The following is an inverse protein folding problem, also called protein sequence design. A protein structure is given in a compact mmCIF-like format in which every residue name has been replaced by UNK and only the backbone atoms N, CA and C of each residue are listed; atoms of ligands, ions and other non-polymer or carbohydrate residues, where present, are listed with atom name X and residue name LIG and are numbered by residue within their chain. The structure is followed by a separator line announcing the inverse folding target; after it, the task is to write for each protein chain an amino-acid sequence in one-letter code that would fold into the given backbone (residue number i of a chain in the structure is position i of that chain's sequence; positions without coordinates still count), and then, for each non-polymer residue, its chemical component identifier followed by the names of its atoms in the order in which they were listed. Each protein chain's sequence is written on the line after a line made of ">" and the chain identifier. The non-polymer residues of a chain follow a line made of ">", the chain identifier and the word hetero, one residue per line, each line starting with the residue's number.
data_IF_899108712798
#
_entry.id   IF_899108712798
#
_cell.length_a   1.000
_cell.length_b   1.000
_cell.length_c   1.000
_cell.angle_alpha   90.00
_cell.angle_beta   90.00
_cell.angle_gamma   90.00
#
_symmetry.space_group_name_H-M   'P 1'
#
loop_
_entity.id
_entity.type
_entity.pdbx_description
1 polymer ?
#
# COMPACT_ATOMS: atom_id res chain seq x y z
N UNK A 1 -8.29 -38.06 28.26
CA UNK A 1 -8.40 -36.30 28.91
C UNK A 1 -8.88 -36.24 27.46
N UNK A 2 -10.15 -35.33 27.43
CA UNK A 2 -11.45 -34.84 26.98
C UNK A 2 -10.36 -33.09 26.97
N UNK A 3 -10.34 -32.38 25.77
CA UNK A 3 -9.90 -31.17 25.77
C UNK A 3 -11.06 -30.61 25.48
N UNK A 4 -11.63 -29.72 26.39
CA UNK A 4 -13.50 -29.05 26.31
C UNK A 4 -12.71 -27.26 25.47
N UNK A 5 -12.68 -27.37 24.70
CA UNK A 5 -12.33 -25.88 23.92
C UNK A 5 -13.01 -25.38 23.98
N UNK A 6 -12.88 -24.06 24.84
CA UNK A 6 -14.21 -22.90 25.18
C UNK A 6 -14.05 -22.19 23.98
N UNK A 7 -15.54 -22.16 23.77
CA UNK A 7 -15.63 -21.19 22.77
C UNK A 7 -16.11 -19.72 23.14
N UNK A 8 -14.91 -18.75 23.03
CA UNK A 8 -14.44 -17.24 23.50
C UNK A 8 -15.44 -16.59 22.14
N UNK A 9 -17.00 -16.52 23.02
CA UNK A 9 -17.76 -15.33 22.06
C UNK A 9 -17.33 -14.62 22.25
N UNK A 10 -16.57 -13.43 21.09
CA UNK A 10 -16.50 -12.00 21.18
C UNK A 10 -17.64 -11.82 20.93
N UNK A 11 -18.43 -11.29 21.90
CA UNK A 11 -19.66 -10.64 21.33
C UNK A 11 -19.20 -9.15 21.20
N UNK A 12 -18.41 -8.50 20.30
CA UNK A 12 -18.54 -6.96 19.62
C UNK A 12 -19.87 -6.98 19.17
N UNK A 13 -20.36 -5.55 19.68
CA UNK A 13 -21.24 -4.81 19.21
C UNK A 13 -21.22 -4.11 17.83
N UNK A 14 -20.02 -4.14 17.70
CA UNK A 14 -19.85 -3.53 16.13
C UNK A 14 -20.53 -3.90 14.95
N UNK A 15 -21.12 -2.99 14.24
CA UNK A 15 -21.99 -3.27 13.06
C UNK A 15 -20.77 -3.45 11.75
N UNK A 16 -19.99 -4.51 11.22
CA UNK A 16 -19.57 -4.91 10.43
C UNK A 16 -19.90 -4.62 8.92
N UNK A 17 -19.46 -3.69 8.52
CA UNK A 17 -19.91 -2.79 7.23
C UNK A 17 -19.25 -3.64 6.47
N UNK A 18 -20.12 -3.98 5.30
CA UNK A 18 -19.72 -5.10 3.90
C UNK A 18 -18.36 -4.00 3.45
N UNK A 19 -17.52 -5.17 2.98
CA UNK A 19 -16.06 -4.29 2.45
C UNK A 19 -16.99 -4.08 0.98
N UNK A 20 -16.79 -2.75 0.36
CA UNK A 20 -17.22 -2.37 -0.81
C UNK A 20 -15.74 -2.49 -2.14
N UNK A 21 -16.06 -3.20 -3.06
CA UNK A 21 -14.47 -2.66 -4.43
C UNK A 21 -14.06 -1.83 -4.51
N UNK A 22 -12.69 -1.53 -4.80
CA UNK A 22 -12.52 -0.32 -5.10
C UNK A 22 -11.16 -0.28 -6.18
N UNK A 23 -11.31 0.56 -7.49
CA UNK A 23 -10.61 0.89 -8.20
C UNK A 23 -9.54 2.14 -8.11
N UNK A 24 -8.75 2.40 -8.02
CA UNK A 24 -7.27 3.14 -8.58
C UNK A 24 -7.73 3.66 -9.12
N UNK A 25 -7.84 5.19 -8.91
CA UNK A 25 -8.56 6.14 -10.08
C UNK A 25 -7.67 7.86 -9.78
N UNK A 26 -6.38 8.04 -9.82
CA UNK A 26 -5.20 8.96 -9.75
C UNK A 26 -5.44 10.08 -10.49
N UNK A 27 -6.04 11.23 -10.30
CA UNK A 27 -6.79 12.43 -11.15
C UNK A 27 -5.07 12.94 -12.43
N UNK A 28 -5.27 13.50 -13.41
CA UNK A 28 -4.59 13.67 -14.10
C UNK A 28 -3.90 14.80 -13.48
N UNK A 29 -4.70 15.57 -13.21
CA UNK A 29 -3.97 16.76 -12.17
C UNK A 29 -3.35 16.61 -11.47
N UNK A 30 -3.54 15.26 -10.74
CA UNK A 30 -2.69 14.80 -9.49
C UNK A 30 -1.12 14.60 -10.48
N UNK A 31 -1.15 13.88 -10.92
CA UNK A 31 -0.15 13.61 -11.98
C UNK A 31 0.87 14.40 -12.73
N UNK A 32 -0.04 15.36 -12.91
CA UNK A 32 0.88 17.10 -13.52
C UNK A 32 1.06 17.10 -12.28
N UNK A 33 0.51 17.74 -10.96
CA UNK A 33 1.22 18.52 -9.76
C UNK A 33 2.78 17.22 -9.71
N UNK A 34 2.82 16.34 -9.46
CA UNK A 34 3.89 15.38 -9.55
C UNK A 34 5.07 15.57 -10.44
N UNK A 35 4.38 15.51 -11.65
CA UNK A 35 5.65 16.04 -13.04
C UNK A 35 6.18 17.66 -12.44
N UNK A 36 5.31 18.54 -11.94
CA UNK A 36 5.86 19.47 -11.71
C UNK A 36 6.97 19.86 -10.52
N UNK A 37 6.58 18.92 -9.59
CA UNK A 37 7.34 18.41 -8.42
C UNK A 37 8.98 18.22 -8.82
N UNK A 38 8.58 16.74 -8.92
CA UNK A 38 9.77 16.14 -9.86
C UNK A 38 10.80 16.71 -10.81
N UNK A 39 9.77 18.03 -11.57
CA UNK A 39 10.92 19.33 -12.29
C UNK A 39 11.74 20.14 -11.37
N UNK A 40 11.21 20.45 -10.38
CA UNK A 40 11.40 21.18 -9.27
C UNK A 40 12.21 20.92 -8.28
N UNK A 41 13.09 19.27 -8.43
CA UNK A 41 13.85 18.63 -7.32
C UNK A 41 14.88 19.62 -6.87
N UNK A 42 15.10 20.06 -5.92
CA UNK A 42 15.84 20.26 -4.61
C UNK A 42 16.52 18.83 -4.20
N UNK A 43 17.63 18.51 -4.38
CA UNK A 43 18.09 17.27 -3.86
C UNK A 43 19.51 18.20 -2.94
N UNK A 44 20.32 17.52 -1.41
CA UNK A 44 20.78 17.78 -0.30
C UNK A 44 22.09 18.19 -1.31
N UNK A 45 23.16 18.79 -0.67
CA UNK A 45 24.48 18.81 -1.06
C UNK A 45 25.19 17.59 -0.93
N UNK A 46 26.18 17.33 -1.65
CA UNK A 46 27.00 15.89 -2.21
C UNK A 46 27.81 16.19 -1.11
N UNK A 47 28.37 15.49 0.13
CA UNK A 47 29.65 15.03 0.44
C UNK A 47 31.07 14.56 -0.52
N UNK A 48 31.63 15.74 -0.27
CA UNK A 48 32.75 14.97 -0.95
C UNK A 48 33.35 13.46 -0.51
N UNK A 49 33.48 12.64 -0.92
CA UNK A 49 34.18 10.79 -1.29
C UNK A 49 32.34 10.30 -0.20
N UNK A 50 31.04 10.94 -0.70
CA UNK A 50 29.85 10.23 -0.02
C UNK A 50 29.87 9.01 -1.25
N UNK A 51 30.01 7.61 -0.68
CA UNK A 51 29.35 7.05 -1.23
C UNK A 51 28.19 5.90 -0.58
N UNK A 52 28.41 4.56 -0.95
CA UNK A 52 26.97 3.68 -0.34
C UNK A 52 27.16 3.62 1.26
N UNK A 53 28.07 3.74 1.53
CA UNK A 53 28.63 3.69 3.23
C UNK A 53 27.84 5.21 4.14
N UNK A 54 27.77 6.01 3.37
CA UNK A 54 26.92 6.76 4.33
C UNK A 54 25.05 6.93 3.86
N UNK A 55 24.62 6.03 2.99
CA UNK A 55 23.50 5.87 2.23
C UNK A 55 23.33 5.60 0.84
N UNK A 56 22.25 6.35 0.09
CA UNK A 56 22.15 6.22 -1.23
C UNK A 56 23.13 7.39 -1.69
N UNK A 57 24.26 7.19 -2.90
CA UNK A 57 24.66 8.59 -3.56
C UNK A 57 23.65 9.49 -4.26
N UNK A 58 23.70 10.76 -4.12
CA UNK A 58 23.21 11.92 -5.07
C UNK A 58 22.84 11.47 -6.58
N UNK A 59 23.67 10.81 -7.24
CA UNK A 59 23.86 10.52 -8.22
C UNK A 59 22.71 9.41 -8.79
N UNK A 60 22.47 8.25 -7.78
CA UNK A 60 21.66 8.01 -8.25
C UNK A 60 20.10 7.97 -7.59
N UNK A 61 20.19 8.83 -6.66
CA UNK A 61 18.63 9.62 -6.44
C UNK A 61 18.41 10.35 -8.22
N UNK A 62 19.12 11.26 -8.12
CA UNK A 62 19.22 11.69 -9.95
C UNK A 62 18.52 10.84 -10.93
N UNK A 63 19.80 9.85 -11.28
CA UNK A 63 19.11 9.06 -12.03
C UNK A 63 17.72 7.96 -11.75
N UNK A 64 17.69 7.92 -10.32
CA UNK A 64 15.46 7.47 -10.40
C UNK A 64 14.59 8.78 -10.75
N UNK A 65 15.43 10.00 -10.58
CA UNK A 65 13.93 10.80 -10.75
C UNK A 65 14.14 10.68 -12.11
N UNK A 66 14.95 11.35 -12.77
CA UNK A 66 15.02 11.26 -14.39
C UNK A 66 14.17 9.91 -14.74
N UNK A 67 14.68 8.72 -14.35
CA UNK A 67 13.26 7.74 -14.61
C UNK A 67 12.38 7.86 -14.36
N UNK A 68 11.78 8.63 -13.33
CA UNK A 68 10.48 8.26 -12.60
C UNK A 68 9.76 10.16 -13.56
N UNK A 69 10.66 11.20 -14.44
CA UNK A 69 10.14 11.78 -14.75
C UNK A 69 9.85 11.61 -16.10
N UNK A 70 10.67 10.63 -17.52
CA UNK A 70 10.18 9.91 -18.26
C UNK A 70 10.43 8.96 -19.23
N UNK A 71 10.62 8.03 -17.70
CA UNK A 71 10.55 6.48 -18.19
C UNK A 71 9.66 5.81 -17.53
N UNK A 72 8.73 6.46 -16.25
CA UNK A 72 7.81 5.73 -15.88
C UNK A 72 6.48 6.53 -15.77
N UNK A 73 5.67 5.32 -16.24
CA UNK A 73 4.40 5.27 -16.76
C UNK A 73 3.33 4.71 -15.68
N UNK A 74 2.77 5.82 -14.96
CA UNK A 74 1.73 5.45 -13.98
C UNK A 74 0.20 4.76 -13.92
N UNK A 75 0.29 5.21 -15.88
CA UNK A 75 -1.21 4.56 -16.38
C UNK A 75 -0.64 2.83 -15.92
N UNK A 76 0.13 2.94 -16.85
CA UNK A 76 0.51 1.17 -17.07
C UNK A 76 0.26 0.49 -15.64
N UNK A 77 1.31 1.27 -14.35
CA UNK A 77 1.12 0.64 -13.37
C UNK A 77 -0.28 0.76 -13.03
N UNK A 78 -0.81 1.73 -12.56
CA UNK A 78 -2.33 1.69 -12.01
C UNK A 78 -3.26 0.62 -13.20
N UNK A 79 -3.04 0.34 -14.12
CA UNK A 79 -3.97 -1.13 -14.85
C UNK A 79 -3.77 -2.23 -14.36
N UNK A 80 -1.77 -2.67 -13.87
CA UNK A 80 -1.63 -3.62 -12.89
C UNK A 80 -2.13 -3.74 -12.19
N UNK A 81 -1.98 -2.62 -11.25
CA UNK A 81 -2.56 -2.44 -9.64
C UNK A 81 -4.13 -2.99 -9.87
N UNK A 82 -4.87 -2.34 -10.57
CA UNK A 82 -6.36 -2.63 -10.72
C UNK A 82 -7.06 -4.05 -11.55
N UNK A 83 -5.44 -5.07 -11.72
CA UNK A 83 -6.13 -6.50 -11.98
C UNK A 83 -6.23 -7.22 -10.53
N UNK A 84 -5.22 -6.93 -9.48
CA UNK A 84 -5.58 -6.94 -8.33
C UNK A 84 -7.24 -6.49 -7.53
N UNK A 85 -7.94 -7.59 -6.44
CA UNK A 85 -9.20 -7.32 -6.23
C UNK A 85 -9.32 -6.32 -4.79
N UNK A 86 -9.16 -5.14 -4.80
CA UNK A 86 -8.98 -4.25 -4.42
C UNK A 86 -10.72 -3.86 -3.40
N UNK A 87 -10.57 -3.57 -2.01
CA UNK A 87 -11.83 -3.12 -1.64
C UNK A 87 -11.01 -2.11 -0.14
N UNK A 88 -12.46 -1.77 0.55
CA UNK A 88 -12.69 -0.35 1.15
C UNK A 88 -13.63 -1.08 2.46
N UNK A 89 -13.19 -0.57 3.29
CA UNK A 89 -13.94 -0.80 4.48
C UNK A 89 -14.28 0.54 5.14
N UNK A 90 -14.86 0.36 6.00
CA UNK A 90 -14.89 1.78 7.10
C UNK A 90 -14.86 0.92 8.60
N UNK A 91 -13.83 1.21 9.60
CA UNK A 91 -13.64 0.58 10.83
C UNK A 91 -13.89 1.66 11.80
N UNK A 92 -14.57 1.28 12.47
CA UNK A 92 -15.02 2.31 13.48
C UNK A 92 -13.76 1.77 14.66
N UNK A 93 -13.26 3.01 15.53
CA UNK A 93 -12.09 2.59 15.97
C UNK A 93 -12.58 3.15 17.62
N UNK A 94 -12.64 2.34 18.68
CA UNK A 94 -12.45 2.59 19.99
C UNK A 94 -11.98 3.97 20.86
N UNK A 95 -12.63 4.15 21.80
CA UNK A 95 -11.98 5.30 22.36
C UNK A 95 -11.73 6.97 21.61
N UNK A 96 -12.89 6.83 20.83
CA UNK A 96 -13.16 8.17 19.97
C UNK A 96 -12.41 8.44 19.24
N UNK A 97 -11.61 7.74 19.10
CA UNK A 97 -10.66 7.85 17.58
C UNK A 97 -11.30 8.17 16.33
N UNK A 98 -12.96 7.73 16.37
CA UNK A 98 -13.32 8.04 14.86
C UNK A 98 -13.46 6.41 14.08
N UNK A 99 -13.42 6.71 13.00
CA UNK A 99 -13.76 5.77 11.70
C UNK A 99 -12.60 6.05 10.80
N UNK A 100 -11.91 4.88 10.55
CA UNK A 100 -10.81 4.30 9.59
C UNK A 100 -11.42 3.87 8.38
N UNK A 101 -11.11 4.69 7.15
CA UNK A 101 -11.05 3.87 5.61
C UNK A 101 -10.29 2.48 5.75
N UNK A 102 -10.21 1.88 5.59
CA UNK A 102 -9.48 0.47 5.22
C UNK A 102 -9.34 0.01 4.02
N UNK A 103 -8.41 0.46 3.20
CA UNK A 103 -8.00 -0.35 2.07
C UNK A 103 -7.23 -1.36 2.38
N UNK A 104 -7.80 -2.81 1.39
CA UNK A 104 -7.04 -4.23 1.15
C UNK A 104 -7.22 -4.40 -0.06
N UNK A 105 -6.27 -5.81 -0.02
CA UNK A 105 -6.49 -6.76 -1.35
C UNK A 105 -7.44 -7.86 -1.04
N UNK A 106 -8.18 -8.48 -1.45
CA UNK A 106 -8.42 -9.87 -0.88
C UNK A 106 -9.03 -10.84 -2.39
N UNK A 107 -7.77 -11.72 -2.20
CA UNK A 107 -7.97 -12.41 -3.14
C UNK A 107 -8.39 -14.21 -2.71
N UNK A 108 -8.96 -14.32 -3.26
CA UNK A 108 -9.37 -16.07 -2.73
C UNK A 108 -8.59 -17.12 -3.81
N UNK A 109 -8.39 -18.28 -2.58
CA UNK A 109 -8.17 -19.62 -3.07
C UNK A 109 -9.51 -20.37 -4.39
N UNK A 110 -8.82 -20.91 -5.50
CA UNK A 110 -9.86 -21.68 -5.87
C UNK A 110 -9.96 -23.43 -5.13
N UNK A 111 -8.52 -23.31 -4.66
CA UNK A 111 -8.44 -24.63 -3.66
C UNK A 111 -9.36 -24.54 -2.43
N UNK A 112 -9.95 -25.62 -2.14
CA UNK A 112 -10.95 -25.23 -0.94
C UNK A 112 -10.55 -25.57 0.34
N UNK A 113 -9.18 -26.45 0.47
CA UNK A 113 -8.29 -26.42 1.75
C UNK A 113 -7.61 -25.23 1.90
N UNK A 114 -7.28 -24.65 1.14
CA UNK A 114 -6.75 -22.81 1.68
C UNK A 114 -6.91 -22.76 2.52
N UNK A 115 -5.54 -22.61 3.37
CA UNK A 115 -5.49 -21.51 4.79
C UNK A 115 -5.72 -20.40 4.57
N UNK A 116 -6.78 -19.63 5.18
CA UNK A 116 -6.82 -18.16 4.97
C UNK A 116 -5.07 -17.28 5.76
N UNK A 117 -5.08 -16.64 5.13
CA UNK A 117 -3.90 -16.24 5.64
C UNK A 117 -4.11 -14.36 5.39
N UNK A 118 -3.78 -13.66 6.65
CA UNK A 118 -4.10 -12.22 7.10
C UNK A 118 -2.34 -11.39 6.54
N UNK A 119 -2.11 -10.91 6.05
CA UNK A 119 -0.61 -9.98 5.90
C UNK A 119 -0.73 -9.08 6.04
N UNK A 120 -0.23 -8.19 7.29
CA UNK A 120 -0.11 -6.55 7.53
C UNK A 120 1.55 -6.31 7.80
N UNK A 121 1.75 -5.52 6.68
CA UNK A 121 2.75 -5.11 6.37
C UNK A 121 3.07 -4.10 7.25
N UNK A 122 4.80 -3.52 7.40
CA UNK A 122 4.53 -2.20 8.04
C UNK A 122 4.36 -0.49 7.41
N UNK A 123 4.99 0.45 8.51
CA UNK A 123 4.43 1.10 7.71
C UNK A 123 5.69 1.37 6.31
N UNK A 124 5.10 1.49 5.19
CA UNK A 124 5.79 2.12 3.97
C UNK A 124 6.08 1.12 2.72
N UNK A 125 5.74 0.21 3.61
CA UNK A 125 5.69 -1.14 2.30
C UNK A 125 4.36 -1.21 1.78
N UNK A 126 4.11 -1.29 0.49
CA UNK A 126 3.07 -1.50 -0.59
C UNK A 126 2.65 -2.69 -0.92
N UNK A 127 1.39 -2.81 -0.69
CA UNK A 127 0.46 -4.18 -0.43
C UNK A 127 0.51 -4.84 -1.96
N UNK A 128 1.29 -4.45 -3.08
CA UNK A 128 1.88 -5.37 -4.14
C UNK A 128 3.11 -5.82 -3.90
N UNK A 129 3.63 -5.37 -3.52
CA UNK A 129 5.21 -5.99 -3.11
C UNK A 129 5.29 -7.71 -2.30
N UNK A 130 4.06 -7.79 -1.62
CA UNK A 130 4.06 -8.81 -0.91
C UNK A 130 2.94 -9.99 -1.67
N UNK A 131 2.70 -9.81 -2.85
CA UNK A 131 2.12 -10.54 -3.91
C UNK A 131 2.67 -11.24 -4.86
N UNK A 132 4.23 -10.52 -5.18
CA UNK A 132 5.11 -11.12 -6.02
C UNK A 132 6.00 -12.05 -5.45
#
# INVERSE_FOLDING_TARGET
>A
MTVTMASHTCAGNGSFQKPEPFIISIPDERLQDLKAKLTNLRLPDEWDDSNWTEGVPPGEIRRLVEYWKSGYDWCVQEQKLNALPHFRVPIAMDRGYGELDIHFIHSRSENERAIPLLFIHGCRLFLAISLT
#
